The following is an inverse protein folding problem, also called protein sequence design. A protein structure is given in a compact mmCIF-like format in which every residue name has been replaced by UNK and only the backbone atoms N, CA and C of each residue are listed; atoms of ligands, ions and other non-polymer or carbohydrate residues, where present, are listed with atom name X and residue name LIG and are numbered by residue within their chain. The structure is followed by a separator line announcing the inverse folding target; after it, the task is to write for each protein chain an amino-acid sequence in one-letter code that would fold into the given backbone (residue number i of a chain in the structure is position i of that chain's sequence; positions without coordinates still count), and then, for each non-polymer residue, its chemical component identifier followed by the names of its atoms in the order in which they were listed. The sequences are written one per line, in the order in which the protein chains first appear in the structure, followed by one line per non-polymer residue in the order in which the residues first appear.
data_IF_580822361170
#
_entry.id   IF_580822361170
#
_cell.length_a   1.000
_cell.length_b   1.000
_cell.length_c   1.000
_cell.angle_alpha   90.00
_cell.angle_beta   90.00
_cell.angle_gamma   90.00
#
_symmetry.space_group_name_H-M   'P 1'
#
loop_
_entity.id
_entity.type
_entity.pdbx_description
1 polymer ?
#
# COMPACT_ATOMS: atom_id res chain seq x y z
N UNK A 1 89.34 -27.71 28.37
CA UNK A 1 88.36 -27.72 28.32
C UNK A 1 87.29 -27.09 28.08
N UNK A 2 86.99 -26.17 27.05
CA UNK A 2 86.85 -25.22 26.67
C UNK A 2 85.02 -25.20 26.02
N UNK A 3 83.99 -25.05 26.69
CA UNK A 3 82.72 -25.53 26.02
C UNK A 3 81.89 -25.21 26.83
N UNK A 4 81.84 -24.18 28.05
CA UNK A 4 80.78 -23.87 28.72
C UNK A 4 80.52 -22.09 28.45
N UNK A 5 81.26 -21.29 28.20
CA UNK A 5 80.72 -19.82 27.34
C UNK A 5 80.30 -19.42 26.50
N UNK A 6 80.19 -20.36 25.25
CA UNK A 6 79.20 -20.43 24.31
C UNK A 6 77.91 -20.44 23.85
N UNK A 7 77.07 -20.80 25.40
CA UNK A 7 75.84 -21.14 25.10
C UNK A 7 75.11 -20.06 26.12
N UNK A 8 75.48 -19.44 26.92
CA UNK A 8 75.22 -18.26 27.65
C UNK A 8 74.70 -16.78 26.64
N UNK A 9 75.64 -16.87 25.20
CA UNK A 9 75.31 -15.29 24.29
C UNK A 9 74.14 -15.72 23.18
N UNK A 10 74.14 -16.74 23.21
CA UNK A 10 72.90 -17.23 22.12
C UNK A 10 71.82 -17.09 22.95
N UNK A 11 71.11 -17.50 23.93
CA UNK A 11 70.26 -17.45 24.55
C UNK A 11 69.42 -15.72 24.88
N UNK A 12 70.47 -14.80 24.85
CA UNK A 12 70.06 -13.89 25.56
C UNK A 12 69.99 -12.48 24.25
N UNK A 13 70.76 -13.71 22.59
CA UNK A 13 70.11 -12.83 21.56
C UNK A 13 68.89 -13.05 20.89
N UNK A 14 68.69 -14.47 21.12
CA UNK A 14 66.96 -14.98 20.87
C UNK A 14 66.14 -14.12 21.42
N UNK A 15 65.94 -13.52 22.95
CA UNK A 15 65.13 -12.98 24.02
C UNK A 15 65.40 -11.84 23.53
N UNK A 16 66.13 -11.11 22.88
CA UNK A 16 66.58 -9.35 22.35
C UNK A 16 65.65 -9.54 21.36
N UNK A 17 65.61 -10.76 20.58
CA UNK A 17 64.92 -10.58 18.98
C UNK A 17 63.67 -10.80 18.80
N UNK A 18 63.04 -11.74 19.88
CA UNK A 18 61.67 -12.02 19.71
C UNK A 18 61.21 -10.67 20.74
N UNK A 19 61.20 -10.38 21.41
CA UNK A 19 61.00 -8.27 21.85
C UNK A 19 61.08 -7.39 20.72
N UNK A 20 62.65 -7.18 20.23
CA UNK A 20 62.22 -6.61 18.84
C UNK A 20 61.28 -6.69 17.77
N UNK A 21 60.82 -7.69 17.70
CA UNK A 21 59.84 -8.69 16.78
C UNK A 21 58.82 -8.41 17.35
N UNK A 22 58.15 -8.79 18.55
CA UNK A 22 56.98 -8.85 19.20
C UNK A 22 56.34 -7.57 19.72
N UNK A 23 57.18 -6.38 20.06
CA UNK A 23 56.90 -5.07 20.45
C UNK A 23 56.18 -4.22 19.02
N UNK A 24 56.31 -4.53 17.99
CA UNK A 24 56.08 -4.00 16.78
C UNK A 24 55.04 -4.50 16.35
N UNK A 25 54.92 -5.63 16.27
CA UNK A 25 53.45 -6.39 15.93
C UNK A 25 52.16 -6.11 17.00
N UNK A 26 52.90 -5.91 18.21
CA UNK A 26 51.85 -5.68 19.31
C UNK A 26 51.29 -4.14 19.54
N UNK A 27 52.25 -3.47 18.76
CA UNK A 27 51.83 -2.05 18.05
C UNK A 27 51.30 -1.89 17.28
N UNK A 28 51.89 -2.48 16.25
CA UNK A 28 50.67 -2.86 14.84
C UNK A 28 49.21 -3.61 15.18
N UNK A 29 49.23 -4.32 16.06
CA UNK A 29 48.10 -4.86 16.30
C UNK A 29 46.93 -3.73 17.10
N UNK A 30 47.77 -3.09 17.70
CA UNK A 30 46.79 -2.23 18.60
C UNK A 30 46.44 -0.61 17.29
N UNK A 31 46.66 -0.98 16.61
CA UNK A 31 46.88 0.14 15.57
C UNK A 31 45.73 -0.43 15.08
N UNK A 32 44.92 -1.46 14.67
CA UNK A 32 44.27 -2.18 13.60
C UNK A 32 42.92 -2.08 14.57
N UNK A 33 42.74 -2.05 15.47
CA UNK A 33 41.41 -1.20 16.66
C UNK A 33 41.28 -0.01 16.36
N UNK A 34 41.56 0.86 15.22
CA UNK A 34 40.79 1.81 14.91
C UNK A 34 39.32 2.09 14.73
N UNK A 35 38.67 1.82 15.14
CA UNK A 35 37.21 1.69 15.10
C UNK A 35 36.93 2.97 14.18
N UNK A 36 37.33 2.81 12.98
CA UNK A 36 36.74 3.92 11.76
C UNK A 36 35.62 4.61 12.32
N UNK A 37 35.86 5.75 12.51
CA UNK A 37 34.56 7.11 13.27
C UNK A 37 33.48 6.42 11.77
N UNK A 38 32.01 6.33 12.31
CA UNK A 38 31.06 6.19 11.62
C UNK A 38 30.87 7.17 10.69
N UNK A 39 30.04 7.51 9.77
CA UNK A 39 30.16 8.47 8.81
C UNK A 39 29.36 9.74 9.33
N UNK A 40 28.34 8.67 9.82
CA UNK A 40 27.10 9.20 10.81
C UNK A 40 26.69 8.91 12.02
N UNK A 41 26.20 9.88 12.71
CA UNK A 41 25.36 8.81 14.16
C UNK A 41 23.86 9.56 13.67
N UNK A 42 22.84 8.63 14.32
CA UNK A 42 21.49 8.75 14.35
C UNK A 42 21.07 7.48 15.13
N UNK A 43 19.62 7.38 15.29
CA UNK A 43 18.48 6.68 15.80
C UNK A 43 17.22 6.65 15.36
N UNK A 44 16.62 5.15 15.36
CA UNK A 44 15.31 5.04 15.25
C UNK A 44 14.77 5.15 16.22
N UNK A 45 13.48 6.31 16.56
CA UNK A 45 12.70 6.46 17.67
C UNK A 45 11.56 5.61 17.47
N UNK A 46 10.75 5.42 16.59
CA UNK A 46 9.02 4.54 16.84
C UNK A 46 9.46 3.86 14.64
N UNK A 47 8.92 2.86 14.87
CA UNK A 47 8.31 1.82 13.81
C UNK A 47 7.06 1.98 14.04
N UNK A 48 6.35 2.17 12.87
CA UNK A 48 4.50 2.01 13.09
C UNK A 48 4.62 1.35 12.01
N UNK A 49 3.57 -0.04 12.35
CA UNK A 49 2.87 -0.77 10.62
C UNK A 49 0.94 -0.56 10.48
N UNK A 50 0.97 0.12 9.56
CA UNK A 50 -0.62 0.32 9.46
C UNK A 50 -0.45 -1.07 8.42
N UNK A 51 -1.24 -2.05 9.21
CA UNK A 51 -1.51 -3.22 8.84
C UNK A 51 -2.93 -3.16 7.26
N UNK A 52 -3.72 -2.21 7.52
CA UNK A 52 -4.84 -1.81 6.59
C UNK A 52 -3.99 -1.51 5.12
N UNK A 53 -3.02 -0.66 5.03
CA UNK A 53 -2.28 -0.02 4.05
C UNK A 53 -1.24 -0.61 3.68
N UNK A 54 -1.05 -1.85 4.66
CA UNK A 54 0.05 -2.79 4.46
C UNK A 54 1.59 -1.96 4.16
N UNK A 55 1.87 -0.59 5.75
CA UNK A 55 2.67 0.11 5.31
C UNK A 55 3.78 0.08 6.89
N UNK A 56 4.67 0.03 6.24
CA UNK A 56 6.02 0.47 7.16
C UNK A 56 6.67 1.92 7.52
N UNK A 57 6.11 2.56 8.93
CA UNK A 57 6.40 4.34 9.21
C UNK A 57 7.34 3.83 9.96
N UNK A 58 8.67 4.84 9.75
CA UNK A 58 9.67 4.66 10.04
C UNK A 58 10.19 6.32 10.62
N UNK A 59 10.52 6.58 11.43
CA UNK A 59 10.33 8.08 12.37
C UNK A 59 11.22 7.75 13.09
N UNK A 60 12.76 8.94 12.93
CA UNK A 60 14.12 8.87 13.66
C UNK A 60 15.06 10.05 13.34
N UNK A 61 16.31 9.72 13.85
CA UNK A 61 16.69 11.52 13.18
C UNK A 61 18.37 10.73 12.58
N UNK A 62 18.92 11.53 11.83
CA UNK A 62 20.28 10.73 11.53
C UNK A 62 21.10 12.16 11.24
N UNK A 63 22.25 12.79 11.14
CA UNK A 63 22.93 13.55 11.39
C UNK A 63 24.26 12.84 10.60
N UNK A 64 25.68 12.91 9.24
CA UNK A 64 26.83 12.88 9.43
C UNK A 64 27.88 13.53 10.50
N UNK A 65 28.89 12.70 10.30
CA UNK A 65 29.87 13.19 11.37
C UNK A 65 30.75 14.22 10.99
N UNK A 66 30.55 14.80 9.59
CA UNK A 66 31.47 15.41 9.11
C UNK A 66 30.24 16.83 8.20
N UNK A 67 29.92 18.40 8.86
CA UNK A 67 29.17 19.00 8.65
C UNK A 67 28.86 19.61 7.29
N UNK A 68 29.55 19.65 6.24
CA UNK A 68 29.62 19.48 5.05
C UNK A 68 28.81 18.75 3.98
N UNK A 69 28.62 17.38 4.64
CA UNK A 69 27.88 16.26 4.47
C UNK A 69 26.48 16.25 4.21
N UNK A 70 25.94 16.09 3.35
CA UNK A 70 24.12 15.72 4.00
C UNK A 70 23.67 14.15 3.95
N UNK A 71 22.84 13.92 4.56
CA UNK A 71 21.67 12.57 4.09
C UNK A 71 21.05 12.99 3.18
N UNK A 72 20.96 11.76 2.28
CA UNK A 72 20.24 11.99 0.99
C UNK A 72 19.06 11.06 1.05
N UNK A 73 19.26 9.44 1.12
CA UNK A 73 18.27 8.76 1.27
C UNK A 73 18.26 7.90 2.24
N UNK A 74 16.82 7.20 3.02
CA UNK A 74 17.04 5.94 3.44
C UNK A 74 16.80 4.90 3.14
N UNK A 75 17.37 3.88 3.53
CA UNK A 75 17.41 2.26 3.15
C UNK A 75 16.76 1.38 4.42
N UNK A 76 15.61 0.96 4.02
CA UNK A 76 15.13 0.04 4.77
C UNK A 76 14.70 -1.07 4.59
N UNK A 77 15.03 -1.85 5.22
CA UNK A 77 15.36 -3.74 5.34
C UNK A 77 14.72 -4.08 6.41
N UNK A 78 13.64 -4.67 5.77
CA UNK A 78 12.74 -5.41 6.94
C UNK A 78 13.06 -7.50 6.64
N UNK A 79 13.47 -8.06 7.44
CA UNK A 79 14.05 -9.56 7.46
C UNK A 79 14.98 -10.02 6.33
N UNK A 80 15.39 -9.18 6.11
CA UNK A 80 16.85 -9.33 5.06
C UNK A 80 16.43 -8.62 3.69
N UNK A 81 15.47 -8.37 3.44
CA UNK A 81 15.08 -7.87 2.17
C UNK A 81 14.97 -6.34 2.25
N UNK A 82 15.03 -6.20 1.19
CA UNK A 82 15.60 -4.58 1.25
C UNK A 82 13.84 -3.72 0.48
N UNK A 83 13.05 -3.43 1.37
CA UNK A 83 11.50 -3.20 1.36
C UNK A 83 11.50 -1.43 0.80
N UNK A 84 13.27 -0.49 0.82
CA UNK A 84 12.61 0.95 0.52
C UNK A 84 13.96 1.46 0.30
N UNK A 85 14.17 2.29 -0.48
CA UNK A 85 15.18 3.06 -0.92
C UNK A 85 14.95 4.68 -1.57
N UNK A 86 14.59 5.62 -1.25
CA UNK A 86 14.22 7.04 -1.50
C UNK A 86 14.20 7.68 -0.34
N UNK A 87 13.94 8.87 -0.76
CA UNK A 87 14.00 10.21 0.18
C UNK A 87 13.25 10.07 1.16
N UNK A 88 13.89 10.73 2.08
CA UNK A 88 13.11 11.21 3.13
C UNK A 88 12.40 12.74 3.51
N UNK A 89 11.19 12.49 4.10
CA UNK A 89 10.19 13.41 4.47
C UNK A 89 11.33 14.19 6.26
N UNK A 90 12.04 15.11 6.00
CA UNK A 90 12.67 15.68 7.25
C UNK A 90 11.71 16.50 7.91
N UNK A 91 11.97 16.76 9.20
CA UNK A 91 11.44 17.26 10.55
C UNK A 91 12.94 17.79 11.87
N UNK A 92 11.92 18.85 12.01
CA UNK A 92 12.67 19.62 13.05
C UNK A 92 13.14 18.76 14.22
N UNK A 93 14.13 18.54 14.89
CA UNK A 93 14.15 17.81 16.30
C UNK A 93 15.03 18.45 17.19
N UNK A 94 14.55 20.04 18.38
CA UNK A 94 14.61 20.47 19.27
C UNK A 94 15.56 19.48 20.03
N UNK A 95 14.76 18.51 20.70
CA UNK A 95 15.10 17.70 21.50
C UNK A 95 16.62 16.52 21.31
N UNK A 96 17.09 16.35 19.82
CA UNK A 96 18.07 16.13 19.54
C UNK A 96 19.08 17.35 19.69
N UNK A 97 18.77 18.20 19.30
CA UNK A 97 19.54 19.49 19.72
C UNK A 97 20.32 19.36 21.09
N UNK A 98 19.47 19.58 21.73
CA UNK A 98 18.85 19.85 23.49
C UNK A 98 19.55 18.51 24.21
N UNK A 99 20.18 17.26 23.64
CA UNK A 99 20.75 16.35 23.76
C UNK A 99 22.10 16.34 23.82
N UNK A 100 22.42 16.79 21.78
CA UNK A 100 23.47 16.44 21.70
C UNK A 100 24.52 17.67 21.98
N UNK A 101 23.84 19.06 22.04
CA UNK A 101 24.67 20.57 21.64
C UNK A 101 24.73 20.79 20.49
N UNK A 102 24.19 20.52 19.24
CA UNK A 102 24.53 20.61 18.13
C UNK A 102 23.34 21.20 17.36
N UNK A 103 23.02 22.49 17.51
CA UNK A 103 22.39 23.30 16.78
C UNK A 103 22.42 22.91 15.20
N UNK A 104 23.01 22.32 14.53
CA UNK A 104 22.89 21.94 13.19
C UNK A 104 22.24 21.11 12.79
N UNK A 105 22.12 20.24 13.86
CA UNK A 105 21.32 18.71 13.67
C UNK A 105 19.79 19.43 13.74
N UNK A 106 18.84 20.80 13.52
CA UNK A 106 18.01 20.97 13.86
C UNK A 106 16.72 20.01 13.28
N UNK A 107 17.51 20.35 11.83
CA UNK A 107 16.63 19.52 10.97
C UNK A 107 16.98 18.01 10.50
N UNK A 108 17.79 16.89 11.59
CA UNK A 108 18.21 15.57 11.24
C UNK A 108 17.27 14.53 11.55
N UNK A 109 15.33 15.07 11.61
CA UNK A 109 14.59 14.51 11.84
C UNK A 109 14.53 13.83 10.25
N UNK A 110 13.62 12.60 10.56
CA UNK A 110 13.50 11.88 9.10
C UNK A 110 11.97 10.98 9.54
N UNK A 111 11.22 11.13 8.46
CA UNK A 111 10.23 10.07 8.41
C UNK A 111 9.77 9.67 7.11
N UNK A 112 9.89 7.92 7.24
CA UNK A 112 10.27 7.57 5.75
C UNK A 112 8.47 6.26 5.86
N UNK A 113 8.26 6.61 4.83
CA UNK A 113 7.12 5.60 4.67
C UNK A 113 7.09 4.32 3.43
N UNK A 114 7.24 3.35 4.17
CA UNK A 114 7.70 1.86 3.40
C UNK A 114 6.45 1.21 2.85
N UNK A 115 6.28 0.70 1.24
CA UNK A 115 5.25 -0.50 0.86
C UNK A 115 5.74 -1.83 1.78
N UNK A 116 5.24 -2.84 2.78
CA UNK A 116 5.66 -3.77 2.58
C UNK A 116 4.88 -4.63 2.09
N UNK A 117 6.08 -5.56 1.34
CA UNK A 117 5.69 -6.59 0.22
C UNK A 117 4.68 -7.99 0.35
N UNK A 118 3.91 -8.31 -0.47
CA UNK A 118 3.10 -9.32 -0.04
C UNK A 118 3.03 -10.72 0.24
N UNK A 119 4.73 -11.09 0.14
CA UNK A 119 5.21 -12.08 0.48
C UNK A 119 5.37 -12.17 2.19
N UNK A 120 5.59 -10.56 2.71
CA UNK A 120 6.91 -10.61 3.69
C UNK A 120 5.76 -10.44 4.99
N UNK A 121 5.83 -11.11 5.76
CA UNK A 121 4.88 -11.54 6.79
C UNK A 121 5.80 -12.68 7.70
N UNK A 122 5.51 -12.20 9.77
CA UNK A 122 5.97 -12.55 10.47
C UNK A 122 5.85 -11.88 11.95
N UNK A 123 5.73 -12.42 13.01
CA UNK A 123 5.62 -12.05 14.25
C UNK A 123 6.71 -10.54 14.71
N UNK A 124 8.18 -11.16 13.96
CA UNK A 124 9.15 -10.72 14.91
C UNK A 124 10.22 -10.55 13.66
N UNK A 125 9.96 -9.82 13.05
CA UNK A 125 10.95 -9.68 11.65
C UNK A 125 11.89 -8.46 12.12
N UNK A 126 13.50 -8.59 11.96
CA UNK A 126 14.30 -7.62 12.37
C UNK A 126 14.25 -6.76 11.25
N UNK A 127 14.25 -5.29 11.69
CA UNK A 127 13.91 -3.85 10.56
C UNK A 127 15.77 -3.32 11.16
N UNK A 128 16.06 -2.96 9.90
CA UNK A 128 17.18 -2.30 9.58
C UNK A 128 17.23 -1.56 9.24
N UNK A 129 17.90 0.44 9.25
CA UNK A 129 17.54 1.57 8.88
C UNK A 129 18.89 1.50 8.39
N UNK A 130 19.46 1.94 7.31
CA UNK A 130 20.17 2.62 7.13
C UNK A 130 20.15 3.99 6.48
N UNK A 131 21.39 4.85 6.42
CA UNK A 131 21.03 6.34 6.07
C UNK A 131 22.40 6.30 5.02
N UNK A 132 22.26 6.56 3.43
CA UNK A 132 23.17 7.14 2.57
C UNK A 132 23.59 8.25 2.40
N UNK A 133 24.76 9.05 2.61
CA UNK A 133 25.41 10.14 2.86
C UNK A 133 25.05 11.05 1.03
N UNK A 134 25.42 12.10 1.15
CA UNK A 134 26.05 12.62 -0.09
C UNK A 134 27.07 12.38 -0.40
N UNK A 135 28.24 11.95 0.50
CA UNK A 135 29.20 11.13 -0.12
C UNK A 135 29.24 10.32 -1.01
N UNK A 136 27.93 9.19 -0.78
CA UNK A 136 27.93 8.02 -1.22
C UNK A 136 27.75 6.90 -0.29
N UNK A 137 28.73 7.76 0.91
CA UNK A 137 28.91 6.27 2.25
C UNK A 137 27.60 5.95 2.92
N UNK A 138 27.01 4.94 3.75
CA UNK A 138 26.28 4.26 4.05
C UNK A 138 26.32 4.04 5.48
N UNK A 139 25.87 4.74 6.61
CA UNK A 139 25.73 3.53 7.58
C UNK A 139 24.40 3.33 8.52
N UNK A 140 24.66 2.48 9.06
CA UNK A 140 23.35 1.59 9.70
C UNK A 140 22.66 2.49 11.78
N UNK A 141 21.80 2.71 11.41
CA UNK A 141 21.11 3.52 12.24
C UNK A 141 21.01 2.47 13.72
N UNK A 142 21.41 2.99 15.19
CA UNK A 142 20.89 2.17 15.83
C UNK A 142 19.44 2.17 16.49
N UNK A 143 18.60 1.45 16.97
CA UNK A 143 17.15 1.44 17.09
C UNK A 143 16.84 0.76 18.77
N UNK A 144 15.45 1.75 18.91
CA UNK A 144 14.98 0.84 20.36
C UNK A 144 15.02 -0.20 20.29
N UNK A 145 14.80 -0.87 21.25
CA UNK A 145 14.42 -2.26 21.40
C UNK A 145 13.04 -2.50 20.79
N UNK A 146 12.03 -1.73 20.93
CA UNK A 146 10.78 -2.05 19.96
C UNK A 146 10.88 -1.21 19.12
N UNK A 147 11.85 -0.79 18.07
CA UNK A 147 12.21 -0.08 17.05
C UNK A 147 12.87 -0.66 15.99
N UNK A 148 13.39 -2.27 16.76
CA UNK A 148 14.61 -3.42 16.19
C UNK A 148 13.73 -4.42 15.50
N UNK A 149 12.49 -4.76 15.41
CA UNK A 149 11.78 -5.79 14.81
C UNK A 149 10.51 -5.45 15.13
N UNK A 150 9.46 -5.50 13.84
CA UNK A 150 8.29 -5.77 13.24
C UNK A 150 7.47 -7.05 13.43
N UNK A 151 6.35 -6.48 13.99
CA UNK A 151 5.41 -7.99 13.68
C UNK A 151 4.74 -7.52 12.04
N UNK A 152 4.53 -8.14 11.25
CA UNK A 152 3.70 -8.08 9.81
C UNK A 152 3.29 -9.25 9.86
N UNK A 153 1.61 -8.95 9.70
CA UNK A 153 0.23 -9.99 9.60
C UNK A 153 0.76 -10.00 8.25
N UNK A 154 -0.17 -11.64 8.43
CA UNK A 154 -0.07 -12.63 7.25
C UNK A 154 -1.08 -11.67 6.31
N UNK A 155 -1.11 -11.71 5.06
CA UNK A 155 -2.30 -11.51 4.17
C UNK A 155 -3.75 -12.40 4.16
N UNK A 156 -4.84 -11.70 4.69
CA UNK A 156 -6.28 -12.78 4.48
C UNK A 156 -5.91 -13.29 3.05
N UNK A 157 -6.07 -14.66 3.01
CA UNK A 157 -6.63 -15.80 2.28
C UNK A 157 -7.74 -15.54 1.27
N UNK A 158 -7.93 -15.32 -0.26
CA UNK A 158 -9.26 -14.82 -0.69
C UNK A 158 -10.16 -16.50 -0.52
N UNK A 159 -10.60 -16.01 0.04
CA UNK A 159 -12.36 -17.12 0.12
C UNK A 159 -12.22 -18.06 -0.46
N UNK A 160 -12.30 -19.18 -1.24
CA UNK A 160 -12.62 -20.14 -2.41
C UNK A 160 -14.26 -19.82 -3.46
N UNK A 161 -14.71 -19.20 -2.33
CA UNK A 161 -16.44 -18.61 -3.03
C UNK A 161 -15.97 -17.33 -3.57
N UNK A 162 -15.17 -16.24 -2.91
CA UNK A 162 -15.02 -15.20 -3.47
C UNK A 162 -13.77 -15.55 -4.84
N UNK A 163 -13.41 -16.11 -4.69
CA UNK A 163 -11.78 -16.88 -5.95
C UNK A 163 -12.65 -17.03 -6.87
N UNK A 164 -13.83 -17.93 -6.66
CA UNK A 164 -14.75 -18.43 -7.64
C UNK A 164 -15.62 -17.13 -8.77
N UNK A 165 -16.40 -16.40 -7.81
CA UNK A 165 -17.43 -15.47 -8.22
C UNK A 165 -15.94 -14.57 -9.21
N UNK A 166 -14.79 -13.92 -8.68
CA UNK A 166 -14.24 -12.94 -9.45
C UNK A 166 -13.58 -13.94 -10.41
N UNK A 167 -13.52 -15.10 -10.53
CA UNK A 167 -13.04 -15.83 -11.91
C UNK A 167 -14.26 -15.85 -12.67
N UNK A 168 -15.27 -16.71 -12.55
CA UNK A 168 -16.38 -16.50 -13.42
C UNK A 168 -17.04 -15.02 -13.85
N UNK A 169 -16.96 -13.91 -13.05
CA UNK A 169 -17.16 -12.78 -13.00
C UNK A 169 -16.50 -12.33 -14.38
N UNK A 170 -15.13 -12.38 -14.61
CA UNK A 170 -14.29 -12.27 -15.71
C UNK A 170 -14.24 -13.37 -17.37
N UNK A 171 -14.58 -14.58 -16.61
CA UNK A 171 -15.29 -15.75 -18.03
C UNK A 171 -16.33 -15.88 -18.61
N UNK A 172 -17.04 -15.09 -17.84
CA UNK A 172 -18.28 -15.07 -18.69
C UNK A 172 -18.17 -14.47 -19.42
N UNK A 173 -18.12 -13.01 -19.62
CA UNK A 173 -18.26 -11.76 -20.62
C UNK A 173 -17.12 -12.55 -21.70
N UNK A 174 -16.04 -12.34 -21.45
CA UNK A 174 -14.87 -13.11 -22.31
C UNK A 174 -15.11 -14.15 -23.00
N UNK A 175 -15.15 -15.02 -22.45
CA UNK A 175 -16.26 -16.22 -23.28
C UNK A 175 -17.06 -16.81 -24.34
N UNK A 176 -18.30 -15.21 -23.67
CA UNK A 176 -19.10 -14.76 -24.91
C UNK A 176 -18.70 -13.67 -26.22
N UNK A 177 -17.63 -13.23 -25.46
CA UNK A 177 -16.68 -12.61 -26.76
C UNK A 177 -15.61 -13.61 -27.61
N UNK A 178 -15.38 -14.29 -26.84
CA UNK A 178 -14.33 -15.23 -27.53
C UNK A 178 -15.12 -16.45 -28.38
N UNK A 179 -16.59 -16.55 -28.08
CA UNK A 179 -17.21 -17.71 -28.72
C UNK A 179 -17.94 -17.80 -30.19
N UNK A 180 -16.97 -18.86 -30.91
CA UNK A 180 -16.85 -19.02 -32.17
C UNK A 180 -18.11 -19.20 -33.30
N UNK A 181 -19.51 -19.27 -32.06
CA UNK A 181 -20.38 -19.25 -32.95
C UNK A 181 -21.06 -17.92 -33.39
N UNK A 182 -20.25 -16.91 -32.94
CA UNK A 182 -20.57 -15.57 -32.87
C UNK A 182 -19.61 -14.99 -34.07
N UNK A 183 -18.44 -15.63 -34.77
CA UNK A 183 -17.48 -15.10 -35.82
C UNK A 183 -18.15 -15.24 -37.42
N UNK A 184 -19.38 -16.00 -37.26
CA UNK A 184 -20.17 -16.26 -38.92
C UNK A 184 -21.57 -15.54 -38.93
N UNK A 185 -21.76 -14.73 -37.29
CA UNK A 185 -22.83 -13.94 -37.54
C UNK A 185 -22.75 -12.56 -38.23
N UNK A 186 -22.93 -12.81 -39.70
CA UNK A 186 -23.23 -11.28 -40.51
C UNK A 186 -23.70 -10.24 -40.03
N UNK A 187 -23.41 -9.17 -40.63
CA UNK A 187 -23.87 -7.74 -40.43
C UNK A 187 -25.88 -7.83 -40.15
N UNK A 188 -26.68 -8.59 -39.66
CA UNK A 188 -28.07 -8.92 -40.06
C UNK A 188 -28.41 -9.51 -38.57
N UNK A 189 -27.54 -10.43 -38.10
CA UNK A 189 -27.80 -10.92 -37.27
C UNK A 189 -28.79 -10.30 -35.59
N UNK A 190 -29.72 -9.69 -35.82
CA UNK A 190 -31.02 -9.28 -35.02
C UNK A 190 -30.64 -9.18 -33.75
N UNK A 191 -31.01 -7.94 -33.61
CA UNK A 191 -31.06 -7.07 -31.68
C UNK A 191 -31.82 -7.67 -31.12
N UNK A 192 -32.46 -8.73 -31.28
CA UNK A 192 -32.92 -10.23 -29.98
C UNK A 192 -32.43 -9.98 -28.42
N UNK A 193 -33.32 -9.88 -27.98
CA UNK A 193 -32.98 -10.52 -26.65
C UNK A 193 -32.35 -12.07 -26.63
N UNK A 194 -31.98 -12.52 -27.81
CA UNK A 194 -31.51 -14.00 -28.15
C UNK A 194 -30.07 -13.78 -29.35
N UNK A 195 -29.21 -12.71 -29.32
CA UNK A 195 -28.13 -12.17 -30.22
C UNK A 195 -26.95 -12.24 -29.21
N UNK A 196 -25.70 -11.81 -29.73
CA UNK A 196 -24.21 -11.72 -29.37
C UNK A 196 -24.32 -10.56 -28.36
N UNK A 197 -25.32 -9.66 -28.91
CA UNK A 197 -25.22 -8.25 -28.19
C UNK A 197 -26.33 -8.88 -26.25
N UNK A 198 -27.21 -9.47 -26.71
CA UNK A 198 -28.33 -9.75 -25.31
C UNK A 198 -27.21 -10.61 -24.33
N UNK A 199 -26.49 -11.89 -25.42
CA UNK A 199 -25.59 -12.67 -24.66
C UNK A 199 -24.68 -12.61 -23.38
N UNK A 200 -23.60 -11.22 -24.34
CA UNK A 200 -22.80 -10.05 -23.72
C UNK A 200 -23.69 -9.09 -22.38
N UNK A 201 -24.72 -8.50 -22.67
CA UNK A 201 -25.23 -8.06 -21.56
C UNK A 201 -25.98 -9.04 -20.38
N UNK A 202 -26.15 -10.23 -20.69
CA UNK A 202 -26.79 -11.38 -19.64
C UNK A 202 -25.19 -11.73 -19.16
N UNK A 203 -24.22 -11.54 -19.80
CA UNK A 203 -23.01 -11.83 -18.95
C UNK A 203 -22.84 -11.47 -18.35
N UNK A 204 -22.22 -9.57 -18.58
CA UNK A 204 -22.58 -9.10 -17.59
C UNK A 204 -23.38 -8.34 -16.52
N UNK A 205 -24.38 -9.00 -16.69
CA UNK A 205 -25.39 -8.96 -15.56
C UNK A 205 -25.07 -10.25 -14.17
N UNK A 206 -24.35 -10.73 -15.32
CA UNK A 206 -24.58 -12.13 -14.39
C UNK A 206 -22.76 -11.87 -13.73
N UNK A 207 -22.07 -11.53 -13.86
CA UNK A 207 -20.73 -11.16 -13.55
C UNK A 207 -20.74 -9.43 -12.12
N UNK A 208 -21.96 -9.13 -12.77
CA UNK A 208 -22.44 -7.54 -11.22
C UNK A 208 -23.13 -8.54 -10.54
N UNK A 209 -24.13 -9.65 -10.74
CA UNK A 209 -24.71 -10.46 -9.22
C UNK A 209 -23.53 -11.12 -8.55
N UNK A 210 -22.48 -11.79 -9.29
CA UNK A 210 -21.59 -12.44 -8.74
C UNK A 210 -20.63 -11.74 -8.06
N UNK A 211 -20.27 -10.59 -8.82
CA UNK A 211 -19.56 -9.39 -7.60
C UNK A 211 -20.34 -8.88 -6.47
N UNK A 212 -21.40 -8.60 -6.44
CA UNK A 212 -22.59 -7.31 -5.57
C UNK A 212 -22.51 -8.64 -4.30
N UNK A 213 -22.96 -9.85 -4.95
CA UNK A 213 -23.09 -11.20 -4.07
C UNK A 213 -21.91 -11.61 -3.28
N UNK A 214 -20.51 -11.37 -3.65
CA UNK A 214 -19.61 -11.46 -3.07
C UNK A 214 -18.98 -10.62 -2.00
N UNK A 215 -19.59 -8.95 -2.20
CA UNK A 215 -19.17 -8.10 -1.54
C UNK A 215 -17.87 -7.37 -2.09
N UNK A 216 -17.26 -7.72 -3.34
CA UNK A 216 -16.10 -7.33 -3.46
C UNK A 216 -16.63 -5.92 -4.31
N UNK A 217 -15.54 -4.83 -3.76
CA UNK A 217 -15.68 -3.60 -4.24
C UNK A 217 -14.02 -3.27 -4.91
N UNK A 218 -13.85 -2.48 -6.17
CA UNK A 218 -12.27 -1.73 -6.65
C UNK A 218 -12.29 -0.54 -5.31
N UNK A 219 -12.47 -0.25 -4.90
CA UNK A 219 -12.72 1.10 -4.04
C UNK A 219 -11.35 0.92 -2.97
N UNK A 220 -10.77 2.03 -2.97
CA UNK A 220 -9.73 2.05 -2.05
C UNK A 220 -10.58 2.78 -0.44
N UNK A 221 -11.49 1.90 0.18
CA UNK A 221 -11.72 1.90 1.13
C UNK A 221 -11.06 1.56 2.35
N UNK A 222 -9.71 0.83 2.00
CA UNK A 222 -8.67 0.41 3.02
C UNK A 222 -7.90 1.79 3.40
N UNK A 223 -8.42 2.86 2.70
CA UNK A 223 -7.63 4.12 3.23
C UNK A 223 -8.58 5.07 3.86
N UNK A 224 -9.59 4.83 3.98
CA UNK A 224 -10.69 5.51 4.96
C UNK A 224 -10.46 4.84 6.21
N UNK A 225 -10.80 3.50 6.24
CA UNK A 225 -10.45 2.71 7.39
C UNK A 225 -9.29 2.79 8.59
N UNK A 226 -8.90 3.23 7.45
CA UNK A 226 -6.75 3.45 8.18
C UNK A 226 -6.92 4.45 9.71
N UNK A 227 -6.46 4.01 10.47
CA UNK A 227 -6.22 4.54 11.67
C UNK A 227 -5.93 6.03 11.42
N UNK A 228 -6.84 7.07 12.45
CA UNK A 228 -7.14 6.51 13.48
C UNK A 228 -8.49 6.36 12.68
N UNK A 229 -8.45 4.57 13.04
CA UNK A 229 -10.10 4.14 12.82
C UNK A 229 -11.36 4.37 13.06
N UNK A 230 -12.80 5.13 12.91
CA UNK A 230 -13.59 6.17 13.21
C UNK A 230 -15.25 4.36 13.58
N UNK A 231 -14.31 3.31 12.73
CA UNK A 231 -15.29 2.37 12.83
C UNK A 231 -14.36 0.96 12.87
N UNK A 232 -15.29 0.54 13.04
CA UNK A 232 -14.92 -1.24 12.96
C UNK A 232 -14.77 -1.63 12.08
N UNK A 233 -14.12 -2.88 11.13
CA UNK A 233 -14.24 -3.46 9.62
C UNK A 233 -13.15 -4.67 9.68
N UNK A 234 -13.62 -5.70 9.00
CA UNK A 234 -13.26 -6.69 8.20
C UNK A 234 -12.92 -7.08 6.70
N UNK A 235 -12.56 -5.62 6.46
CA UNK A 235 -11.93 -5.07 5.32
C UNK A 235 -10.64 -5.51 5.02
N UNK A 236 -10.38 -6.29 3.84
CA UNK A 236 -9.01 -6.94 3.60
C UNK A 236 -8.67 -6.81 1.80
N UNK A 237 -8.00 -6.36 1.83
CA UNK A 237 -7.49 -6.20 0.20
C UNK A 237 -7.02 -7.59 -0.80
N UNK A 238 -7.77 -7.89 -1.04
CA UNK A 238 -7.82 -9.03 -2.16
C UNK A 238 -6.64 -9.31 -3.06
N UNK A 239 -6.61 -8.06 -4.09
CA UNK A 239 -5.42 -7.56 -4.95
C UNK A 239 -5.32 -6.33 -5.00
N UNK A 240 -4.11 -6.26 -5.13
CA UNK A 240 -3.28 -4.92 -5.64
C UNK A 240 -3.09 -3.65 -4.29
N UNK A 241 -2.81 -2.68 -4.14
CA UNK A 241 -2.84 -2.22 -3.36
C UNK A 241 -3.87 -0.51 -3.13
N UNK A 242 -4.64 -0.16 -1.93
CA UNK A 242 -5.05 0.96 -1.86
C UNK A 242 -4.51 1.92 -2.69
N UNK A 243 -5.17 3.09 -3.33
CA UNK A 243 -4.65 4.56 -4.16
C UNK A 243 -5.13 5.34 -3.82
N UNK A 244 -4.61 6.84 -3.61
CA UNK A 244 -5.33 7.39 -3.15
C UNK A 244 -6.44 8.27 -4.68
N UNK A 245 -5.91 7.62 -5.59
CA UNK A 245 -6.86 8.01 -7.16
C UNK A 245 -8.33 7.93 -6.77
N UNK A 246 -8.77 8.10 -7.20
CA UNK A 246 -10.83 8.40 -7.29
C UNK A 246 -10.70 8.98 -5.34
N UNK A 247 -10.15 9.49 -4.46
CA UNK A 247 -10.77 9.86 -3.40
C UNK A 247 -12.03 10.73 -3.42
N UNK A 248 -12.41 11.47 -4.09
CA UNK A 248 -14.09 11.56 -4.61
C UNK A 248 -15.14 10.38 -4.50
N UNK A 249 -14.59 8.71 -4.58
CA UNK A 249 -15.22 8.03 -4.20
C UNK A 249 -15.21 7.36 -2.40
N UNK A 250 -13.98 7.26 -2.33
CA UNK A 250 -13.00 6.63 -0.88
C UNK A 250 -13.41 7.61 0.11
N UNK A 251 -12.83 8.66 -0.19
CA UNK A 251 -12.66 9.74 0.81
C UNK A 251 -13.85 11.33 1.20
N UNK A 252 -14.63 11.02 0.00
CA UNK A 252 -16.05 11.67 -0.04
C UNK A 252 -17.34 10.76 0.36
N UNK A 253 -17.41 10.24 -1.42
CA UNK A 253 -18.62 9.35 -1.14
C UNK A 253 -18.98 9.04 -0.31
N UNK A 254 -18.21 7.52 -0.15
CA UNK A 254 -18.30 6.19 0.80
C UNK A 254 -18.66 6.99 2.12
N UNK A 255 -17.95 7.28 2.78
CA UNK A 255 -18.20 8.02 4.32
C UNK A 255 -19.65 8.77 4.38
N UNK A 256 -19.86 9.46 3.04
CA UNK A 256 -21.47 10.07 3.35
C UNK A 256 -22.19 9.41 2.77
N UNK A 257 -22.09 8.04 2.54
CA UNK A 257 -22.74 6.77 2.29
C UNK A 257 -23.47 6.22 3.58
N UNK A 258 -22.11 5.90 4.10
CA UNK A 258 -22.08 5.87 5.83
C UNK A 258 -22.80 6.05 6.58
N UNK A 259 -22.44 7.46 6.58
CA UNK A 259 -23.37 8.24 7.32
C UNK A 259 -24.98 8.35 7.27
N UNK A 260 -25.49 8.01 6.47
CA UNK A 260 -26.88 7.76 5.65
C UNK A 260 -27.46 6.67 6.26
N UNK A 261 -26.84 5.44 5.78
CA UNK A 261 -27.28 4.23 6.74
C UNK A 261 -26.71 4.13 8.33
N UNK A 262 -26.13 5.01 8.73
CA UNK A 262 -26.03 5.31 10.52
C UNK A 262 -26.89 5.83 11.10
N UNK A 263 -27.45 7.11 10.51
CA UNK A 263 -28.48 7.83 10.26
C UNK A 263 -29.74 6.91 11.01
N UNK A 264 -30.58 7.46 11.85
CA UNK A 264 -32.16 6.82 12.19
C UNK A 264 -33.21 7.95 12.33
N UNK A 265 -34.07 8.26 11.32
CA UNK A 265 -34.44 7.08 10.33
C UNK A 265 -33.01 6.86 9.18
N UNK A 266 -32.80 5.85 8.40
CA UNK A 266 -31.77 5.53 7.59
C UNK A 266 -31.95 6.39 6.43
N UNK A 267 -31.08 6.69 5.63
CA UNK A 267 -31.46 7.75 4.13
C UNK A 267 -31.90 9.10 4.19
N UNK A 268 -31.93 9.73 5.73
CA UNK A 268 -32.44 11.06 5.23
C UNK A 268 -32.75 11.85 4.41
N UNK A 269 -33.60 13.03 4.22
CA UNK A 269 -33.37 13.93 2.97
C UNK A 269 -32.31 15.18 3.88
N UNK A 270 -31.85 15.41 5.57
CA UNK A 270 -31.37 16.05 5.94
C UNK A 270 -30.80 14.85 7.22
N UNK A 271 -29.41 14.93 6.54
CA UNK A 271 -28.96 14.34 7.79
C UNK A 271 -28.09 15.23 9.01
N UNK A 272 -28.38 14.71 10.02
CA UNK A 272 -27.65 15.27 11.44
C UNK A 272 -26.49 14.91 11.55
N UNK A 273 -26.13 13.65 11.23
CA UNK A 273 -24.74 13.39 11.56
C UNK A 273 -23.20 14.00 10.52
N UNK A 274 -23.71 15.06 10.08
CA UNK A 274 -22.80 15.55 8.98
C UNK A 274 -23.12 16.80 9.09
N UNK A 275 -21.72 17.23 9.92
CA UNK A 275 -21.43 18.96 10.28
C UNK A 275 -22.55 19.29 11.43
N UNK A 276 -22.18 20.46 11.81
CA UNK A 276 -23.18 20.94 13.05
C UNK A 276 -24.34 20.78 13.44
N UNK A 277 -24.82 21.60 11.87
CA UNK A 277 -26.19 21.55 11.99
C UNK A 277 -26.90 20.43 11.09
N UNK A 278 -26.34 19.49 10.58
CA UNK A 278 -26.79 18.37 9.66
C UNK A 278 -26.61 18.85 8.20
N UNK A 279 -26.58 18.35 7.27
CA UNK A 279 -26.88 18.51 5.40
C UNK A 279 -27.81 17.95 4.67
N UNK A 280 -28.27 19.20 4.04
CA UNK A 280 -29.30 18.09 2.49
C UNK A 280 -28.87 17.35 1.70
N UNK A 281 -29.01 16.03 1.82
CA UNK A 281 -28.30 15.02 0.91
C UNK A 281 -28.81 15.13 -0.43
N UNK A 282 -29.90 16.18 -0.58
CA UNK A 282 -30.61 16.15 -1.91
C UNK A 282 -29.67 17.83 -2.80
N UNK A 283 -28.88 18.40 -2.31
CA UNK A 283 -27.75 19.14 -2.53
C UNK A 283 -27.21 19.09 -4.15
N UNK A 284 -26.53 19.62 -5.13
CA UNK A 284 -25.92 19.07 -6.25
C UNK A 284 -24.68 18.04 -6.16
N UNK A 285 -23.92 19.02 -5.05
CA UNK A 285 -22.65 17.54 -4.92
C UNK A 285 -23.15 16.31 -4.24
N UNK A 286 -23.94 16.17 -3.43
CA UNK A 286 -24.50 15.12 -2.57
C UNK A 286 -25.44 14.41 -3.50
N UNK A 287 -25.53 14.60 -4.80
CA UNK A 287 -26.85 13.63 -5.83
C UNK A 287 -26.42 11.91 -6.31
N UNK A 288 -24.91 11.72 -6.02
CA UNK A 288 -24.69 10.24 -5.99
C UNK A 288 -25.38 9.77 -4.65
N UNK A 289 -25.55 10.72 -3.75
CA UNK A 289 -26.00 9.59 -2.11
C UNK A 289 -27.34 8.94 -2.07
N UNK A 290 -27.69 7.74 -1.43
CA UNK A 290 -28.55 7.30 -0.68
C UNK A 290 -29.29 7.83 0.20
N UNK A 291 -30.69 8.53 -1.03
CA UNK A 291 -31.47 9.08 -0.25
C UNK A 291 -33.03 8.50 -0.32
N UNK A 292 -34.01 8.58 1.35
CA UNK A 292 -34.81 7.95 0.77
C UNK A 292 -35.85 8.48 0.10
N UNK A 293 -35.82 9.29 -0.63
CA UNK A 293 -36.50 9.92 -1.55
C UNK A 293 -36.65 9.50 -2.77
N UNK A 294 -38.67 10.09 -3.97
CA UNK A 294 -38.29 9.71 -5.19
C UNK A 294 -37.64 10.13 -6.05
N UNK A 295 -36.58 11.01 -5.91
CA UNK A 295 -35.20 11.39 -6.90
C UNK A 295 -34.43 9.62 -6.60
N UNK A 296 -34.33 9.06 -5.75
CA UNK A 296 -33.93 8.10 -6.02
C UNK A 296 -33.61 6.88 -6.90
N UNK A 297 -35.33 6.76 -7.43
CA UNK A 297 -35.67 6.64 -8.73
C UNK A 297 -34.70 7.19 -10.27
N UNK A 298 -34.20 7.92 -9.97
CA UNK A 298 -33.28 8.39 -11.32
C UNK A 298 -32.13 7.94 -11.20
N UNK A 299 -31.67 7.51 -9.84
CA UNK A 299 -30.39 7.24 -9.44
C UNK A 299 -30.28 5.04 -8.95
N UNK A 300 -29.82 4.49 -10.09
CA UNK A 300 -29.91 3.51 -9.65
C UNK A 300 -28.33 2.98 -9.45
N UNK A 301 -27.98 3.73 -9.21
CA UNK A 301 -26.34 3.38 -8.78
C UNK A 301 -26.67 3.26 -7.24
N UNK A 302 -27.90 3.71 -6.16
CA UNK A 302 -27.64 4.25 -4.87
C UNK A 302 -29.02 3.07 -4.56
N UNK A 303 -29.44 1.93 -5.38
CA UNK A 303 -30.67 1.02 -5.04
C UNK A 303 -30.31 -0.04 -4.05
N UNK A 304 -29.19 -0.34 -4.12
CA UNK A 304 -28.47 -1.29 -3.49
C UNK A 304 -28.68 -1.25 -1.98
N UNK A 305 -28.34 0.59 -1.46
CA UNK A 305 -28.42 0.93 0.15
C UNK A 305 -29.83 0.30 0.46
N UNK A 306 -30.88 0.22 -0.16
CA UNK A 306 -32.51 0.26 0.40
C UNK A 306 -32.27 -1.18 0.57
N UNK A 307 -32.39 -2.75 0.13
CA UNK A 307 -32.34 -3.58 0.22
C UNK A 307 -31.06 -4.55 0.55
N UNK A 308 -30.16 -4.08 0.33
CA UNK A 308 -28.60 -4.96 0.88
C UNK A 308 -27.93 -4.42 1.68
N UNK A 309 -26.86 -5.34 2.47
CA UNK A 309 -25.92 -4.89 3.76
C UNK A 309 -25.46 -4.01 3.21
N UNK A 310 -24.72 -3.39 3.61
CA UNK A 310 -23.72 -2.11 3.00
C UNK A 310 -22.24 -2.72 2.22
N UNK A 311 -21.85 -4.17 2.93
CA UNK A 311 -20.67 -4.29 1.99
C UNK A 311 -21.53 -4.66 0.50
N UNK A 312 -22.03 -5.40 0.19
CA UNK A 312 -23.20 -5.58 -0.86
C UNK A 312 -23.67 -3.99 -2.05
N UNK A 313 -23.97 -3.40 -0.70
CA UNK A 313 -24.40 -2.04 -1.54
C UNK A 313 -23.40 -1.09 -2.06
N UNK A 314 -22.06 -1.03 -1.50
CA UNK A 314 -20.55 -0.30 -1.89
C UNK A 314 -20.96 -0.98 -3.04
N UNK A 315 -20.97 -2.39 -3.20
CA UNK A 315 -20.13 -3.10 -4.34
C UNK A 315 -21.01 -2.86 -5.05
N UNK A 316 -22.28 -2.81 -5.42
CA UNK A 316 -23.90 -1.83 -5.77
C UNK A 316 -23.27 -1.40 -6.93
N UNK A 317 -22.62 0.35 -5.66
CA UNK A 317 -22.69 1.34 -6.28
C UNK A 317 -21.37 1.80 -6.93
N UNK A 318 -20.29 0.32 -6.99
CA UNK A 318 -18.87 0.00 -7.11
C UNK A 318 -19.50 -0.13 -9.42
N UNK A 319 -19.93 -1.75 -8.81
CA UNK A 319 -19.80 -2.14 -9.97
C UNK A 319 -21.01 -1.99 -11.20
N UNK A 320 -22.12 -1.63 -10.44
CA UNK A 320 -23.37 -0.90 -11.76
C UNK A 320 -22.60 0.68 -12.63
N UNK A 321 -22.08 1.61 -12.31
CA UNK A 321 -21.63 1.95 -13.21
C UNK A 321 -20.63 1.68 -14.28
N UNK A 322 -19.80 0.94 -13.94
CA UNK A 322 -18.70 0.18 -14.83
C UNK A 322 -19.30 -0.25 -15.60
N UNK A 323 -19.74 -1.97 -14.91
CA UNK A 323 -20.09 -2.78 -15.99
C UNK A 323 -21.63 -2.13 -16.93
N UNK A 324 -22.33 -0.92 -16.32
CA UNK A 324 -23.46 -0.55 -16.94
C UNK A 324 -23.17 0.51 -18.34
N UNK A 325 -21.81 0.94 -17.98
CA UNK A 325 -21.78 2.18 -19.51
C UNK A 325 -20.79 0.78 -20.17
N UNK A 326 -20.21 -0.14 -19.72
CA UNK A 326 -19.54 -0.81 -20.74
C UNK A 326 -20.74 -1.62 -21.35
N UNK A 327 -21.45 -1.97 -20.95
CA UNK A 327 -22.88 -2.72 -21.53
C UNK A 327 -23.44 -1.76 -22.56
N UNK A 328 -23.75 -0.45 -22.30
CA UNK A 328 -24.19 0.78 -22.80
C UNK A 328 -23.46 1.07 -23.97
N UNK A 329 -21.85 1.59 -23.82
CA UNK A 329 -21.12 1.72 -24.66
C UNK A 329 -20.94 0.67 -25.97
N UNK A 330 -20.61 -0.38 -25.68
CA UNK A 330 -20.91 -1.70 -26.47
C UNK A 330 -22.17 -1.72 -27.24
N UNK A 331 -23.27 -1.45 -26.69
CA UNK A 331 -24.46 -1.73 -27.49
C UNK A 331 -24.91 -0.37 -28.18
N UNK A 332 -24.32 0.85 -27.89
CA UNK A 332 -24.26 2.20 -28.51
C UNK A 332 -22.94 2.11 -29.75
N UNK A 333 -21.86 1.64 -29.88
CA UNK A 333 -21.14 1.21 -30.94
C UNK A 333 -21.23 0.31 -31.53
N UNK A 334 -21.70 -0.84 -31.37
CA UNK A 334 -22.84 -1.96 -32.68
C UNK A 334 -23.69 -1.04 -33.01
N UNK A 335 -24.57 -0.25 -32.96
CA UNK A 335 -25.70 0.41 -32.87
C UNK A 335 -25.02 1.65 -34.54
N UNK A 336 -24.38 2.11 -33.85
CA UNK A 336 -23.67 3.09 -34.83
C UNK A 336 -22.65 3.06 -35.92
N UNK A 337 -21.76 2.27 -35.47
CA UNK A 337 -20.87 1.66 -36.19
C UNK A 337 -20.64 0.64 -36.73
N UNK A 338 -21.59 -0.29 -36.48
CA UNK A 338 -22.11 -1.76 -37.07
C UNK A 338 -21.11 -2.80 -36.65
N UNK A 339 -20.20 -2.53 -35.37
CA UNK A 339 -19.38 -3.27 -35.15
C UNK A 339 -19.49 -4.48 -34.47
N UNK A 340 -18.94 -5.33 -34.87
CA UNK A 340 -19.16 -6.89 -33.86
C UNK A 340 -19.01 -6.92 -33.01
N UNK A 341 -19.91 -7.20 -31.73
CA UNK A 341 -19.73 -6.93 -30.38
C UNK A 341 -18.56 -7.07 -29.72
N UNK A 342 -17.28 -8.27 -30.19
CA UNK A 342 -15.87 -7.79 -29.30
C UNK A 342 -15.46 -6.92 -29.60
N UNK A 343 -15.56 -6.22 -31.04
CA UNK A 343 -14.69 -5.03 -31.42
C UNK A 343 -15.20 -4.27 -31.07
N UNK A 344 -16.96 -3.86 -30.91
CA UNK A 344 -17.41 -2.67 -29.61
C UNK A 344 -17.27 -2.92 -28.51
N UNK A 345 -17.05 -3.70 -27.77
CA UNK A 345 -16.70 -4.17 -26.24
C UNK A 345 -15.30 -3.41 -26.06
N UNK A 346 -14.04 -3.86 -26.58
CA UNK A 346 -12.97 -3.69 -26.79
C UNK A 346 -12.65 -2.32 -26.78
N UNK A 347 -13.57 -1.01 -27.68
CA UNK A 347 -12.84 -0.26 -28.11
C UNK A 347 -14.00 0.51 -26.72
N UNK A 348 -15.11 0.36 -26.59
CA UNK A 348 -15.86 0.88 -24.88
C UNK A 348 -14.58 0.50 -23.56
N UNK A 349 -14.20 -0.87 -23.57
CA UNK A 349 -13.26 -1.16 -22.61
C UNK A 349 -11.97 0.02 -22.34
N UNK A 350 -11.52 0.40 -23.51
CA UNK A 350 -10.31 1.19 -24.12
C UNK A 350 -10.44 2.62 -23.53
N UNK A 351 -11.60 3.38 -23.02
CA UNK A 351 -12.05 4.61 -23.03
C UNK A 351 -11.86 5.18 -21.61
#
# INVERSE_FOLDING_TARGET
MPTLFLVLGTAARWLQACWRVALPCALLAWAAVAQAAAPGTGFVDKLEVRPEQRQLVVTGWAAPANPGVFTTNAIVRVGGEEIYRGRMQRMDRPDVVSATGHPEWLGSGFQVTAQLPRGLHGEALPVEVAIRLGSGEEFTLEALPEARQVAVPAVPRIGTAVGLALVLALVLPLGVLLAPRWRGAGEGGGTRWGGPMGAFALALGASFVLLVGAGVTGSSVALLLGQPSVTVSDEAVLLGEPRAIRSDEWQVFTPLALAQRAHQPAFPVHNTLLGADGQNMLVAGMTGLPVAHVSALARPATWGFFFLDLRRALAWAWWLPILGALAAWTWLLQRLLRLPVPLAAALGASG
#
